data_IF_395109781147
#
_entry.id   IF_395109781147
#
_cell.length_a   1.000
_cell.length_b   1.000
_cell.length_c   1.000
_cell.angle_alpha   90.00
_cell.angle_beta   90.00
_cell.angle_gamma   90.00
#
_symmetry.space_group_name_H-M   'P 1'
#
loop_
_entity.id
_entity.type
_entity.pdbx_description
1 polymer ?
#
# COMPACT_ATOMS: atom_id res chain seq x y z
N UNK A 1 -2.71 18.77 -22.12
CA UNK A 1 -1.66 19.17 -21.49
C UNK A 1 -1.07 17.82 -20.81
N UNK A 2 -0.11 16.90 -21.38
CA UNK A 2 0.31 15.85 -20.10
C UNK A 2 0.26 16.25 -19.52
N UNK A 3 0.09 15.65 -18.11
CA UNK A 3 0.38 15.51 -16.60
C UNK A 3 1.85 15.80 -16.11
N UNK A 4 2.38 16.62 -16.03
CA UNK A 4 4.09 16.77 -15.38
C UNK A 4 3.95 15.60 -13.94
N UNK A 5 3.15 15.10 -13.50
CA UNK A 5 3.54 14.84 -12.35
C UNK A 5 3.75 13.13 -12.22
N UNK A 6 2.60 12.94 -14.04
CA UNK A 6 2.70 11.35 -14.22
C UNK A 6 4.75 11.26 -14.90
N UNK A 7 4.76 11.51 -15.78
CA UNK A 7 6.37 12.12 -16.26
C UNK A 7 7.18 11.91 -15.64
N UNK A 8 7.19 12.69 -14.00
CA UNK A 8 8.22 12.63 -13.18
C UNK A 8 8.01 11.37 -12.45
N UNK A 9 6.67 10.66 -12.11
CA UNK A 9 6.60 9.46 -11.40
C UNK A 9 7.17 8.27 -12.50
N UNK A 10 6.89 8.40 -13.23
CA UNK A 10 7.68 7.55 -14.56
C UNK A 10 8.93 7.56 -14.44
N UNK A 11 9.75 9.09 -14.71
CA UNK A 11 11.13 8.74 -14.66
C UNK A 11 11.46 8.32 -13.53
N UNK A 12 11.25 8.62 -12.01
CA UNK A 12 11.17 8.13 -11.12
C UNK A 12 11.16 6.75 -10.99
N UNK A 13 10.27 5.80 -11.26
CA UNK A 13 9.97 4.95 -11.77
C UNK A 13 11.55 4.05 -12.72
N UNK A 14 11.32 4.85 -13.31
CA UNK A 14 12.38 4.10 -14.82
C UNK A 14 14.11 4.43 -14.17
N UNK A 15 14.48 5.79 -13.91
CA UNK A 15 15.68 5.85 -12.80
C UNK A 15 15.56 5.95 -11.63
N UNK A 16 16.14 4.70 -10.87
CA UNK A 16 15.74 4.95 -9.34
C UNK A 16 17.46 5.17 -9.14
N UNK A 17 18.56 5.13 -10.12
CA UNK A 17 19.72 5.11 -9.50
C UNK A 17 19.69 6.93 -9.87
N UNK A 18 19.17 7.28 -10.84
CA UNK A 18 19.35 8.90 -10.66
C UNK A 18 18.74 9.58 -9.95
N UNK A 19 17.75 9.18 -9.38
CA UNK A 19 16.76 9.73 -7.81
C UNK A 19 17.32 8.87 -6.26
N UNK A 20 18.10 8.06 -6.89
CA UNK A 20 18.34 7.09 -5.54
C UNK A 20 19.91 7.41 -5.42
N UNK A 21 20.83 8.24 -6.22
CA UNK A 21 21.95 9.18 -5.67
C UNK A 21 21.11 10.70 -4.94
N UNK A 22 19.99 10.74 -4.94
CA UNK A 22 19.57 12.67 -4.15
C UNK A 22 18.53 11.75 -3.61
N UNK A 23 17.79 10.66 -3.45
CA UNK A 23 17.13 10.29 -2.41
C UNK A 23 17.19 8.31 -2.49
N UNK A 24 17.98 8.42 -1.11
CA UNK A 24 17.47 7.07 -0.14
C UNK A 24 16.02 6.80 -0.40
N UNK A 25 15.41 5.98 -0.76
CA UNK A 25 14.27 5.18 -0.45
C UNK A 25 14.52 5.01 0.78
N UNK A 26 14.53 5.76 1.85
CA UNK A 26 15.17 5.48 2.81
C UNK A 26 14.34 4.78 4.11
N UNK A 27 15.16 3.69 4.45
CA UNK A 27 14.92 2.97 5.13
C UNK A 27 14.46 3.85 6.25
N UNK A 28 14.09 5.05 6.68
CA UNK A 28 12.76 5.66 6.88
C UNK A 28 11.66 5.39 6.57
N UNK A 29 11.69 5.53 5.23
CA UNK A 29 10.07 5.44 4.13
C UNK A 29 9.48 4.05 4.90
N UNK A 30 10.09 3.37 4.84
CA UNK A 30 10.35 1.56 4.56
C UNK A 30 9.75 1.94 6.39
N UNK A 31 10.47 1.92 7.21
CA UNK A 31 10.39 1.80 8.63
C UNK A 31 8.82 2.66 8.99
N UNK A 32 8.67 4.03 8.77
CA UNK A 32 7.43 4.21 8.87
C UNK A 32 6.25 3.24 8.57
N UNK A 33 6.32 3.10 7.22
CA UNK A 33 5.00 2.48 6.63
C UNK A 33 5.14 1.09 7.16
N UNK A 34 5.95 0.37 7.71
CA UNK A 34 6.11 -1.01 8.10
C UNK A 34 4.94 -0.64 10.03
N UNK A 35 5.48 0.70 10.14
CA UNK A 35 5.48 0.83 11.64
C UNK A 35 3.59 1.04 11.58
N UNK A 36 3.11 2.20 10.65
CA UNK A 36 1.75 2.40 10.29
C UNK A 36 1.03 1.64 9.91
N UNK A 37 1.70 0.55 9.21
CA UNK A 37 1.05 -0.55 8.61
C UNK A 37 0.69 -1.87 10.22
N UNK A 38 1.27 -1.93 11.60
CA UNK A 38 1.86 -2.56 12.41
C UNK A 38 1.59 -4.17 11.97
N UNK A 39 2.70 -4.20 10.94
CA UNK A 39 3.09 -5.44 9.94
C UNK A 39 3.58 -6.47 10.89
N UNK A 40 4.21 -6.24 11.84
CA UNK A 40 4.59 -7.00 13.26
C UNK A 40 3.79 -7.81 13.78
N UNK A 41 1.89 -7.36 13.69
CA UNK A 41 0.61 -8.11 14.61
C UNK A 41 0.04 -8.64 13.03
N UNK A 42 0.28 -8.56 11.71
CA UNK A 42 -0.52 -8.47 10.59
C UNK A 42 -0.40 -9.90 10.40
N UNK A 43 -1.61 -10.75 10.18
CA UNK A 43 -1.50 -12.17 9.75
C UNK A 43 -1.52 -12.13 8.15
N UNK A 44 -1.93 -11.29 7.53
CA UNK A 44 -2.43 -10.71 5.81
C UNK A 44 -2.16 -9.47 5.85
N UNK A 45 -1.15 -9.28 4.83
CA UNK A 45 -0.64 -7.74 4.45
C UNK A 45 -1.26 -8.18 2.82
N UNK A 46 -1.46 -6.59 2.48
CA UNK A 46 -1.34 -6.47 0.77
C UNK A 46 -0.37 -5.19 0.78
N UNK A 47 -0.18 -5.44 -0.54
CA UNK A 47 1.09 -4.32 -0.88
C UNK A 47 -0.15 -3.82 -2.62
N UNK A 48 -0.11 -2.57 -2.67
CA UNK A 48 -0.38 -2.46 -3.46
C UNK A 48 0.48 -1.43 -4.48
N UNK A 49 1.21 -2.01 -5.57
CA UNK A 49 2.33 -1.44 -6.11
C UNK A 49 3.84 -1.35 -5.63
N UNK A 50 3.94 -2.47 -5.09
CA UNK A 50 5.17 -3.08 -5.10
C UNK A 50 6.72 -2.49 -5.18
N UNK A 51 6.36 -2.10 -6.66
CA UNK A 51 7.64 -1.40 -8.04
C UNK A 51 8.88 -2.33 -7.66
N UNK A 52 10.01 -1.81 -7.22
CA UNK A 52 11.21 -2.28 -7.10
C UNK A 52 11.59 -3.16 -5.75
N UNK A 53 10.42 -3.08 -5.12
CA UNK A 53 10.67 -4.12 -4.06
C UNK A 53 10.93 -3.45 -2.61
N UNK A 54 11.76 -2.55 -2.43
CA UNK A 54 11.76 -1.86 -1.31
C UNK A 54 10.85 -2.48 -0.06
N UNK A 55 9.77 -1.53 0.08
CA UNK A 55 8.65 -2.11 1.23
C UNK A 55 8.27 -3.51 1.56
N UNK A 56 8.31 -4.25 0.43
CA UNK A 56 7.89 -5.57 0.03
C UNK A 56 8.82 -5.76 0.90
N UNK A 57 10.29 -5.98 0.74
CA UNK A 57 11.16 -6.46 1.40
C UNK A 57 11.24 -6.09 2.82
N UNK A 58 10.92 -4.60 3.52
CA UNK A 58 10.98 -4.42 4.78
C UNK A 58 9.73 -4.90 5.70
N UNK A 59 8.57 -5.02 4.83
CA UNK A 59 7.03 -6.26 5.21
C UNK A 59 7.93 -7.33 5.60
N UNK A 60 8.31 -7.99 4.64
CA UNK A 60 8.92 -9.70 5.06
C UNK A 60 9.82 -9.62 6.26
N UNK A 61 10.65 -8.38 6.53
CA UNK A 61 11.81 -8.56 7.47
C UNK A 61 10.36 -8.35 8.88
N UNK A 62 9.52 -7.30 8.63
CA UNK A 62 8.60 -7.28 10.15
C UNK A 62 8.03 -7.91 10.42
N UNK A 63 6.93 -8.96 9.51
CA UNK A 63 5.81 -9.62 9.95
C UNK A 63 6.32 -11.22 10.24
N UNK A 64 5.88 -11.87 10.73
CA UNK A 64 5.99 -12.66 11.41
C UNK A 64 6.28 -14.08 10.38
N UNK A 65 6.67 -15.65 10.66
CA UNK A 65 6.90 -16.53 9.75
C UNK A 65 5.56 -17.46 9.49
N UNK A 66 4.30 -16.75 10.01
CA UNK A 66 3.00 -17.59 9.47
C UNK A 66 1.97 -16.20 9.19
N UNK A 67 2.84 -14.97 8.61
CA UNK A 67 2.00 -14.12 7.45
C UNK A 67 2.30 -14.66 6.35
N UNK A 68 1.16 -13.89 5.61
CA UNK A 68 1.35 -13.90 4.34
C UNK A 68 1.81 -12.57 3.56
N UNK A 69 2.13 -12.01 2.58
CA UNK A 69 2.03 -10.54 1.56
C UNK A 69 1.74 -11.03 0.29
N UNK A 70 0.79 -10.29 0.17
CA UNK A 70 0.30 -10.23 -1.10
C UNK A 70 0.60 -8.99 -2.27
N UNK A 71 1.37 -8.89 -3.45
CA UNK A 71 1.84 -7.94 -4.06
C UNK A 71 1.07 -7.81 -5.09
N UNK A 72 0.09 -6.80 -5.10
CA UNK A 72 -0.38 -6.53 -6.67
C UNK A 72 -0.19 -5.37 -6.95
N UNK A 73 0.82 -5.71 -8.38
CA UNK A 73 1.79 -4.82 -9.25
C UNK A 73 0.96 -5.01 -10.36
N UNK A 74 0.87 -3.88 -11.22
CA UNK A 74 0.62 -3.68 -12.36
C UNK A 74 1.35 -3.75 -13.87
N UNK A 75 2.61 -3.07 -13.32
CA UNK A 75 4.07 -3.24 -14.46
C UNK A 75 4.52 -4.40 -14.34
N UNK A 76 4.74 -5.28 -15.53
CA UNK A 76 5.37 -6.20 -15.86
C UNK A 76 7.03 -6.24 -15.52
N UNK A 77 7.66 -5.13 -15.77
CA UNK A 77 9.25 -5.74 -15.37
C UNK A 77 9.36 -5.21 -13.76
N UNK A 78 8.57 -5.21 -12.97
CA UNK A 78 8.65 -4.80 -11.72
C UNK A 78 8.31 -5.98 -10.61
N UNK A 79 7.07 -7.06 -11.91
CA UNK A 79 7.00 -8.12 -11.27
C UNK A 79 7.98 -9.43 -11.56
N UNK A 80 8.89 -9.32 -12.48
CA UNK A 80 10.23 -9.99 -12.28
C UNK A 80 11.01 -9.79 -11.15
N UNK A 81 11.45 -8.53 -11.05
CA UNK A 81 11.84 -8.13 -9.77
C UNK A 81 11.41 -8.66 -8.47
N UNK A 82 10.33 -8.39 -8.44
CA UNK A 82 9.40 -8.97 -7.41
C UNK A 82 9.23 -10.25 -7.14
N UNK A 83 9.36 -11.36 -7.94
CA UNK A 83 9.34 -12.30 -8.23
C UNK A 83 10.48 -13.51 -7.60
N UNK A 84 12.01 -12.77 -8.03
CA UNK A 84 13.27 -13.10 -7.38
C UNK A 84 13.42 -12.77 -5.91
N UNK A 85 12.15 -11.94 -5.20
CA UNK A 85 12.08 -12.19 -3.47
C UNK A 85 11.88 -13.58 -3.76
N UNK A 86 13.02 -14.35 -2.67
CA UNK A 86 12.71 -15.73 -2.60
C UNK A 86 12.54 -15.68 -0.71
N UNK A 87 11.36 -15.52 -0.67
CA UNK A 87 9.90 -15.99 0.29
C UNK A 87 8.61 -16.35 0.09
N UNK A 88 8.69 -17.68 1.11
CA UNK A 88 7.53 -18.57 0.70
C UNK A 88 6.01 -18.00 1.11
N UNK A 89 6.44 -16.80 2.07
CA UNK A 89 5.40 -15.88 2.83
C UNK A 89 4.68 -15.17 1.59
N UNK A 90 5.57 -14.60 0.47
CA UNK A 90 5.35 -13.36 -0.78
C UNK A 90 4.37 -14.49 -1.57
N UNK A 91 3.65 -13.38 -2.33
CA UNK A 91 2.70 -13.84 -3.79
C UNK A 91 2.38 -12.69 -4.37
N UNK A 92 3.05 -13.18 -5.45
CA UNK A 92 3.25 -11.42 -6.96
C UNK A 92 2.39 -11.60 -7.66
N UNK A 93 1.33 -10.84 -7.71
CA UNK A 93 0.37 -10.83 -8.96
C UNK A 93 0.25 -9.68 -9.68
N UNK A 94 0.61 -9.78 -10.92
CA UNK A 94 0.48 -9.17 -12.01
C UNK A 94 -1.24 -8.69 -12.17
N UNK A 95 -1.33 -7.12 -11.47
CA UNK A 95 -3.28 -6.99 -11.77
C UNK A 95 -3.10 -5.41 -11.20
N UNK A 96 -4.51 -5.51 -11.48
CA UNK A 96 -5.19 -3.78 -10.74
C UNK A 96 -5.03 -4.19 -9.67
N UNK A 97 -4.97 -3.12 -8.58
CA UNK A 97 -5.41 -2.82 -7.32
C UNK A 97 -6.40 -3.30 -7.16
N UNK A 98 -7.63 -2.93 -7.56
CA UNK A 98 -8.66 -2.70 -7.24
C UNK A 98 -9.57 -4.47 -7.40
N UNK A 99 -8.26 -5.51 -7.54
CA UNK A 99 -8.82 -6.91 -7.70
C UNK A 99 -8.07 -7.53 -6.09
N UNK A 100 -7.65 -6.57 -5.74
CA UNK A 100 -7.78 -7.26 -4.26
C UNK A 100 -8.17 -7.80 -3.29
N UNK A 101 -9.54 -7.55 -3.51
CA UNK A 101 -10.59 -8.83 -3.05
C UNK A 101 -10.81 -10.36 -3.77
N UNK A 102 -10.80 -10.53 -5.30
CA UNK A 102 -10.36 -11.77 -5.51
C UNK A 102 -9.29 -12.12 -5.70
N UNK A 103 -8.01 -11.23 -5.14
CA UNK A 103 -6.79 -12.28 -5.44
C UNK A 103 -6.68 -12.35 -3.88
N UNK A 104 -7.45 -12.10 -2.54
CA UNK A 104 -7.60 -12.55 -1.73
C UNK A 104 -8.44 -14.02 -1.32
N UNK A 105 -9.60 -14.16 -2.00
CA UNK A 105 -10.15 -14.88 -2.17
C UNK A 105 -9.68 -16.44 -2.72
N UNK A 106 -9.13 -16.41 -3.72
CA UNK A 106 -8.38 -16.94 -4.45
C UNK A 106 -7.35 -17.75 -3.56
N UNK A 107 -6.34 -17.14 -2.85
CA UNK A 107 -5.66 -17.91 -2.00
C UNK A 107 -6.01 -18.29 -0.94
N UNK A 108 -7.63 -18.25 -0.35
CA UNK A 108 -7.78 -18.64 0.91
C UNK A 108 -7.20 -18.03 1.96
N UNK A 109 -7.24 -16.17 1.86
CA UNK A 109 -6.91 -15.36 2.60
C UNK A 109 -8.33 -15.12 3.21
N UNK A 110 -8.40 -15.05 4.68
CA UNK A 110 -8.95 -13.76 5.35
C UNK A 110 -9.39 -12.34 4.93
N UNK A 111 -9.42 -11.48 5.28
CA UNK A 111 -9.84 -10.43 5.10
C UNK A 111 -8.21 -9.58 5.58
N UNK A 112 -7.98 -8.41 5.12
CA UNK A 112 -6.25 -8.11 4.95
C UNK A 112 -6.84 -7.33 6.38
N UNK A 113 -5.04 -7.39 7.36
CA UNK A 113 -4.72 -6.81 9.06
C UNK A 113 -4.38 -5.15 8.27
N UNK A 114 -3.71 -5.48 7.05
CA UNK A 114 -2.83 -4.51 6.51
C UNK A 114 -3.16 -4.07 5.16
N UNK A 115 -3.09 -2.96 4.80
CA UNK A 115 -3.17 -2.72 3.17
C UNK A 115 -2.35 -1.36 2.51
N UNK A 116 -1.05 -1.47 2.49
CA UNK A 116 -0.17 -0.75 1.86
C UNK A 116 0.10 0.03 0.52
N UNK A 117 -0.05 1.07 0.31
CA UNK A 117 -0.38 1.72 -1.14
C UNK A 117 0.59 2.63 -1.26
N UNK A 118 1.76 2.12 -2.59
CA UNK A 118 2.52 3.20 -3.37
C UNK A 118 1.93 3.60 -4.39
N UNK A 119 1.15 3.20 -5.00
CA UNK A 119 0.11 3.78 -6.56
C UNK A 119 -0.04 5.47 -6.36
N UNK A 120 -0.15 5.68 -7.59
CA UNK A 120 -0.07 7.22 -7.49
C UNK A 120 -1.51 7.40 -7.72
N UNK A 121 -2.16 8.33 -6.61
CA UNK A 121 -3.59 8.60 -6.55
C UNK A 121 -3.59 9.60 -7.46
N UNK A 122 -2.57 10.68 -8.07
CA UNK A 122 -2.78 11.94 -8.04
C UNK A 122 -3.33 11.46 -9.68
N UNK A 123 -2.54 10.60 -10.51
CA UNK A 123 -2.51 10.33 -11.61
C UNK A 123 -3.40 9.68 -12.71
N UNK A 124 -4.66 8.72 -11.76
CA UNK A 124 -5.08 8.20 -12.28
C UNK A 124 -6.65 8.77 -12.51
N UNK A 125 -7.52 7.74 -13.13
CA UNK A 125 -9.13 8.65 -13.51
C UNK A 125 -9.79 8.36 -11.83
N UNK A 126 -10.65 9.32 -11.73
CA UNK A 126 -11.78 9.43 -10.51
C UNK A 126 -12.19 8.46 -10.00
N UNK A 127 -12.65 7.39 -11.35
CA UNK A 127 -13.33 6.42 -10.93
C UNK A 127 -12.57 5.15 -10.57
N UNK A 128 -11.25 5.35 -10.93
CA UNK A 128 -10.25 4.16 -11.21
C UNK A 128 -9.62 4.44 -9.39
N UNK A 129 -9.61 4.75 -9.22
CA UNK A 129 -9.24 5.76 -7.87
C UNK A 129 -10.54 5.59 -6.34
N UNK A 130 -11.84 6.01 -6.84
CA UNK A 130 -12.79 5.42 -6.31
C UNK A 130 -12.81 3.48 -5.84
N UNK A 131 -12.91 3.33 -6.98
CA UNK A 131 -13.26 1.65 -6.96
C UNK A 131 -11.36 1.09 -6.76
N UNK A 132 -10.40 1.69 -6.51
CA UNK A 132 -9.51 1.18 -5.54
C UNK A 132 -9.84 1.42 -4.27
N UNK A 133 -10.47 2.45 -3.84
CA UNK A 133 -10.52 3.03 -2.13
C UNK A 133 -11.58 1.77 -1.75
N UNK A 134 -12.64 1.48 -2.91
CA UNK A 134 -14.05 0.67 -2.07
C UNK A 134 -13.49 -0.55 -2.58
N UNK A 135 -12.77 -1.10 -2.88
CA UNK A 135 -12.25 -2.90 -2.85
C UNK A 135 -11.11 -3.08 -1.58
N UNK A 136 -10.44 -1.32 -1.67
CA UNK A 136 -9.31 -1.91 -0.07
C UNK A 136 -10.55 -2.07 1.18
N UNK A 137 -11.29 -0.75 1.17
CA UNK A 137 -12.18 -0.77 2.50
C UNK A 137 -12.70 -1.89 2.73
N UNK A 138 -13.11 -3.01 1.73
CA UNK A 138 -13.99 -4.27 1.77
C UNK A 138 -12.98 -5.36 1.99
N UNK A 139 -11.74 -5.30 1.31
CA UNK A 139 -10.85 -6.46 1.65
C UNK A 139 -10.06 -6.17 3.19
N UNK A 140 -10.74 -5.30 3.67
CA UNK A 140 -9.99 -4.76 5.09
C UNK A 140 -10.75 -5.33 6.57
N UNK A 141 -10.22 -6.34 7.20
CA UNK A 141 -10.65 -6.85 8.20
C UNK A 141 -10.61 -5.73 9.13
N UNK A 142 -12.15 -6.25 10.21
CA UNK A 142 -12.65 -4.98 11.11
C UNK A 142 -11.23 -4.51 11.79
N UNK A 143 -10.93 -3.41 12.24
CA UNK A 143 -9.71 -2.57 12.91
C UNK A 143 -8.37 -3.03 12.14
N UNK A 144 -8.61 -3.31 11.18
CA UNK A 144 -7.63 -3.37 9.65
C UNK A 144 -7.24 -1.95 9.12
N UNK A 145 -6.08 -1.74 8.52
CA UNK A 145 -5.37 -0.33 8.26
C UNK A 145 -4.98 -0.62 6.87
N UNK A 146 -5.50 1.00 6.52
CA UNK A 146 -4.85 1.09 5.16
C UNK A 146 -3.78 2.43 5.16
N UNK A 147 -2.50 2.25 4.93
CA UNK A 147 -1.29 3.32 4.66
C UNK A 147 -1.48 3.50 3.05
N UNK A 148 -1.28 4.65 2.99
CA UNK A 148 -0.77 5.01 1.41
C UNK A 148 0.45 6.03 1.90
N UNK A 149 1.27 5.99 0.84
CA UNK A 149 2.43 6.60 1.41
C UNK A 149 2.42 7.90 -0.20
N UNK A 150 2.44 8.92 0.26
CA UNK A 150 2.15 9.92 -1.45
C UNK A 150 2.61 11.39 -1.42
N UNK A 151 3.11 12.09 -2.15
CA UNK A 151 3.69 13.57 -2.11
C UNK A 151 2.27 14.24 -2.43
N UNK A 152 1.06 13.76 -2.87
CA UNK A 152 0.23 14.13 -2.80
C UNK A 152 -0.93 13.89 -1.37
N UNK A 153 -2.24 14.48 -1.13
CA UNK A 153 -3.24 14.41 -0.60
C UNK A 153 -4.66 13.81 -1.65
N UNK A 154 -4.14 13.24 -2.68
CA UNK A 154 -5.26 12.98 -3.99
C UNK A 154 -6.24 11.86 -3.08
N UNK A 155 -4.99 10.73 -2.53
CA UNK A 155 -6.16 9.62 -1.76
C UNK A 155 -7.05 9.81 -0.56
N UNK A 156 -6.79 10.84 -0.07
CA UNK A 156 -7.73 11.72 0.84
C UNK A 156 -9.38 11.53 0.07
N UNK A 157 -9.27 12.31 -0.82
CA UNK A 157 -10.83 13.20 -1.36
C UNK A 157 -11.35 11.64 -2.01
N UNK A 158 -10.37 10.46 -2.54
CA UNK A 158 -11.40 9.08 -2.60
C UNK A 158 -11.97 8.32 -1.53
N UNK A 159 -11.04 8.44 -0.45
CA UNK A 159 -10.95 7.56 1.00
C UNK A 159 -12.05 8.59 1.83
N UNK A 160 -12.02 9.57 1.80
CA UNK A 160 -13.08 10.54 2.56
C UNK A 160 -14.37 9.96 2.90
N UNK A 161 -15.25 9.23 1.64
CA UNK A 161 -16.38 9.54 1.67
C UNK A 161 -16.78 7.66 2.57
N UNK A 162 -15.56 6.99 2.53
CA UNK A 162 -15.69 5.17 3.03
C UNK A 162 -14.62 5.34 4.54
N UNK A 163 -13.45 5.95 3.75
CA UNK A 163 -12.90 5.18 5.81
C UNK A 163 -12.84 6.97 6.37
N UNK A 164 -13.60 8.10 6.31
CA UNK A 164 -13.33 8.84 7.14
C UNK A 164 -12.01 9.92 6.67
N UNK A 165 -11.81 10.84 7.88
CA UNK A 165 -9.78 11.64 7.79
C UNK A 165 -9.04 10.42 8.33
N UNK A 166 -7.87 10.22 7.78
CA UNK A 166 -6.80 9.89 8.19
C UNK A 166 -5.63 10.12 9.13
N UNK A 167 -5.09 9.44 10.09
CA UNK A 167 -4.04 10.07 10.72
C UNK A 167 -3.11 10.29 9.17
N UNK A 168 -2.36 11.83 9.63
CA UNK A 168 -1.13 12.03 8.57
C UNK A 168 0.04 12.50 9.48
N UNK A 169 1.05 11.34 8.89
CA UNK A 169 2.51 11.68 9.24
C UNK A 169 3.36 12.30 7.56
N UNK A 170 4.13 13.10 8.15
CA UNK A 170 5.37 13.75 7.21
C UNK A 170 6.64 13.09 7.83
N UNK A 171 6.71 12.84 6.25
CA UNK A 171 8.56 12.37 5.95
C UNK A 171 9.60 13.26 5.03
N UNK A 172 10.05 13.79 6.19
CA UNK A 172 10.77 15.46 5.48
C UNK A 172 12.25 14.75 5.13
N UNK A 173 12.75 13.89 5.04
CA UNK A 173 13.88 13.35 4.82
C UNK A 173 14.16 12.95 3.38
N UNK A 174 12.78 12.90 2.64
CA UNK A 174 12.54 12.71 1.43
C UNK A 174 12.03 14.02 0.89
N UNK A 175 12.71 14.52 -0.17
CA UNK A 175 12.72 15.78 -1.40
C UNK A 175 11.76 15.35 -2.41
N UNK A 176 10.85 15.89 -2.62
CA UNK A 176 9.64 16.51 -2.20
C UNK A 176 9.32 15.80 -0.75
N UNK A 177 8.70 16.09 0.32
CA UNK A 177 8.45 15.37 1.80
C UNK A 177 7.54 14.79 1.17
N UNK A 178 7.50 13.19 1.68
CA UNK A 178 6.23 12.09 1.57
C UNK A 178 5.37 12.51 2.70
N UNK A 179 4.11 12.35 2.69
CA UNK A 179 3.06 12.07 3.16
C UNK A 179 2.65 10.29 3.55
N UNK A 180 2.51 9.97 5.03
CA UNK A 180 2.07 8.93 5.17
C UNK A 180 0.28 9.14 5.37
N UNK A 181 -0.43 8.72 4.90
CA UNK A 181 -1.57 8.67 5.78
C UNK A 181 -1.90 7.48 6.22
N UNK A 182 -2.84 7.30 7.29
CA UNK A 182 -3.38 5.92 7.96
C UNK A 182 -4.80 5.98 8.00
N UNK A 183 -5.85 4.99 7.73
CA UNK A 183 -7.16 5.05 8.23
C UNK A 183 -6.91 3.63 8.94
N UNK A 184 -7.98 3.48 9.64
CA UNK A 184 -8.38 2.18 10.41
C UNK A 184 -9.63 2.10 10.26
N UNK A 185 -10.09 0.74 9.57
CA UNK A 185 -11.65 0.01 9.30
C UNK A 185 -12.10 0.07 10.65
N UNK A 186 -13.73 0.62 10.93
CA UNK A 186 -13.97 0.54 11.95
C UNK A 186 -14.14 -0.84 12.38
N UNK A 187 -14.13 -1.42 13.95
CA UNK A 187 -14.10 -2.57 14.60
C UNK A 187 -15.84 -2.84 14.54
N UNK A 188 -16.48 -4.22 14.01
CA UNK A 188 -17.31 -4.11 14.35
C UNK A 188 -17.90 -3.64 15.98
N UNK A 189 -18.93 -3.46 16.07
CA UNK A 189 -19.36 -2.85 17.62
C UNK A 189 -19.53 -4.27 17.77
N UNK A 190 -19.16 -4.17 19.25
CA UNK A 190 -19.18 -5.26 20.05
C UNK A 190 -20.87 -5.05 21.06
N UNK A 191 -21.80 -5.46 20.12
CA UNK A 191 -23.15 -5.01 20.81
C UNK A 191 -22.96 -5.44 22.15
N UNK A 192 -22.63 -4.74 23.17
CA UNK A 192 -23.20 -4.92 24.77
C UNK A 192 -24.53 -5.45 24.83
N UNK A 193 -24.90 -6.41 24.98
CA UNK A 193 -26.15 -7.14 25.19
C UNK A 193 -26.05 -6.83 26.59
N UNK A 194 -26.77 -5.76 27.12
CA UNK A 194 -26.99 -5.76 28.99
C UNK A 194 -27.64 -6.61 29.04
N UNK A 195 -27.75 -7.69 29.70
CA UNK A 195 -28.77 -8.75 30.71
C UNK A 195 -28.97 -7.33 31.65
#
# INVERSE_FOLDING_TARGET
>A
MPNDNWTFFQAFLRSPQVVASVIPSSSFVERRVVRAADAMRASVVVELGGGTGGITRSLLRATGSHSRLLVIERTAEFIEHLRMIDDSRLSVVHGCASSIGVELERRGYPAADSVISGIPFSTMPASLGTEIIAAVHDALAPGGRFVAYQFTDRVVDYARPVMGTPAVEYEFCNVPPLRLFTWRKGGASRRRNGA
#
